data_IF_612143985674
#
_entry.id   IF_612143985674
#
_cell.length_a   1.000
_cell.length_b   1.000
_cell.length_c   1.000
_cell.angle_alpha   90.00
_cell.angle_beta   90.00
_cell.angle_gamma   90.00
#
_symmetry.space_group_name_H-M   'P 1'
#
loop_
_entity.id
_entity.type
_entity.pdbx_description
1 polymer ?
#
# COMPACT_ATOMS: atom_id res chain seq x y z
N UNK A 1 -4.34 21.00 27.17
CA UNK A 1 -3.25 20.39 27.57
C UNK A 1 -2.56 19.34 27.21
N UNK A 2 -1.25 18.78 27.08
CA UNK A 2 -0.73 17.68 26.76
C UNK A 2 -1.30 16.49 28.37
N UNK A 3 -2.31 15.76 27.65
CA UNK A 3 -2.98 14.34 28.78
C UNK A 3 -1.84 13.65 28.09
N UNK A 4 -0.99 13.34 29.27
CA UNK A 4 -0.22 12.57 29.64
C UNK A 4 -0.86 11.13 29.71
N UNK A 5 -0.91 9.90 29.00
CA UNK A 5 -1.90 8.37 28.86
C UNK A 5 -0.75 7.95 29.48
N UNK A 6 -0.20 7.35 30.43
CA UNK A 6 0.74 6.38 30.92
C UNK A 6 0.27 5.21 29.88
N UNK A 7 1.24 4.74 29.32
CA UNK A 7 1.17 3.28 28.35
C UNK A 7 0.70 1.92 29.08
N UNK A 8 -0.35 1.28 28.45
CA UNK A 8 -0.44 0.01 29.43
C UNK A 8 -0.33 -1.10 28.37
N UNK A 9 0.25 -2.13 29.06
CA UNK A 9 0.58 -3.20 28.41
C UNK A 9 -0.59 -3.89 27.39
N UNK A 10 -1.58 -3.84 27.96
CA UNK A 10 -3.06 -4.25 27.02
C UNK A 10 -3.12 -3.47 25.59
N UNK A 11 -2.26 -2.57 25.77
CA UNK A 11 -2.16 -1.48 24.10
C UNK A 11 -1.59 -2.13 22.91
N UNK A 12 -0.67 -2.37 22.90
CA UNK A 12 0.33 -3.79 22.30
C UNK A 12 -0.80 -4.25 21.58
N UNK A 13 -1.39 -5.29 22.46
CA UNK A 13 -2.50 -6.47 21.51
C UNK A 13 -3.71 -5.63 21.08
N UNK A 14 -4.19 -4.45 21.64
CA UNK A 14 -5.19 -4.15 20.49
C UNK A 14 -4.45 -3.36 19.47
N UNK A 15 -3.58 -2.94 19.44
CA UNK A 15 -2.39 -2.21 18.18
C UNK A 15 -2.64 -3.31 17.21
N UNK A 16 -2.01 -4.43 17.71
CA UNK A 16 -1.77 -5.16 16.34
C UNK A 16 -2.88 -5.91 16.28
N UNK A 17 -4.13 -6.23 16.69
CA UNK A 17 -5.57 -6.50 16.21
C UNK A 17 -6.15 -5.52 15.42
N UNK A 18 -5.92 -4.39 15.85
CA UNK A 18 -6.21 -3.04 14.83
C UNK A 18 -5.24 -2.72 13.84
N UNK A 19 -3.77 -3.00 14.27
CA UNK A 19 -2.87 -2.93 12.47
C UNK A 19 -3.48 -3.93 11.44
N UNK A 20 -3.73 -5.42 12.27
CA UNK A 20 -4.47 -6.18 11.43
C UNK A 20 -5.65 -6.01 10.47
N UNK A 21 -6.17 -5.13 10.74
CA UNK A 21 -7.21 -4.49 10.18
C UNK A 21 -7.36 -3.59 9.20
N UNK A 22 -5.79 -2.92 9.05
CA UNK A 22 -5.53 -2.37 7.77
C UNK A 22 -5.49 -0.63 9.02
N UNK A 23 -5.64 -0.29 10.44
CA UNK A 23 -5.42 0.59 10.87
C UNK A 23 -4.17 1.50 10.84
N UNK A 24 -4.71 2.92 10.43
CA UNK A 24 -3.47 3.61 10.51
C UNK A 24 -3.98 4.06 11.95
N UNK A 25 -1.80 4.91 11.80
CA UNK A 25 -1.64 5.69 13.10
C UNK A 25 -2.62 6.61 13.74
N UNK A 26 -3.48 7.02 12.79
CA UNK A 26 -4.43 8.27 13.60
C UNK A 26 -5.63 7.26 14.14
N UNK A 27 -6.01 6.45 13.24
CA UNK A 27 -6.89 5.10 14.17
C UNK A 27 -6.61 4.70 15.11
N UNK A 28 -5.31 4.28 15.40
CA UNK A 28 -4.98 4.26 16.95
C UNK A 28 -4.67 5.12 18.22
N UNK A 29 -4.56 6.48 17.27
CA UNK A 29 -4.64 7.66 18.21
C UNK A 29 -5.94 7.56 19.05
N UNK A 30 -7.04 7.65 17.83
CA UNK A 30 -8.53 7.70 18.06
C UNK A 30 -8.85 6.62 19.00
N UNK A 31 -8.67 5.49 18.63
CA UNK A 31 -8.71 4.29 19.72
C UNK A 31 -8.06 4.27 20.91
N UNK A 32 -7.21 4.69 21.47
CA UNK A 32 -6.63 4.82 22.78
C UNK A 32 -6.81 6.50 23.23
N UNK A 33 -7.32 7.50 22.42
CA UNK A 33 -7.62 8.90 22.67
C UNK A 33 -6.06 9.53 23.31
N UNK A 34 -5.49 9.40 22.44
CA UNK A 34 -4.24 9.82 22.98
C UNK A 34 -3.59 10.93 21.48
N UNK A 35 -3.02 11.54 21.37
CA UNK A 35 -2.27 12.42 20.04
C UNK A 35 -1.47 11.01 19.17
N UNK A 36 -1.52 11.24 18.09
CA UNK A 36 -0.83 10.45 17.36
C UNK A 36 0.25 10.66 17.29
N UNK A 37 1.26 11.73 17.72
CA UNK A 37 2.73 11.58 18.25
C UNK A 37 3.06 11.33 19.56
N UNK A 38 2.22 10.69 20.21
CA UNK A 38 2.43 9.57 21.42
C UNK A 38 2.41 8.10 20.83
N UNK A 39 1.68 7.64 19.87
CA UNK A 39 1.65 6.65 19.51
C UNK A 39 2.96 6.40 18.49
N UNK A 40 3.37 7.75 18.28
CA UNK A 40 5.06 7.56 17.41
C UNK A 40 5.96 7.34 18.38
N UNK A 41 6.22 8.10 19.86
CA UNK A 41 7.01 8.20 20.84
C UNK A 41 6.84 6.53 21.42
N UNK A 42 5.84 5.91 22.09
CA UNK A 42 5.50 4.53 21.86
C UNK A 42 6.13 3.75 20.95
N UNK A 43 6.15 3.90 19.89
CA UNK A 43 7.01 2.80 18.73
C UNK A 43 7.89 2.98 18.97
N UNK A 44 8.58 3.93 19.75
CA UNK A 44 9.83 4.28 20.02
C UNK A 44 10.91 3.86 21.14
N UNK A 45 10.17 4.01 22.19
CA UNK A 45 10.24 3.88 23.33
C UNK A 45 9.65 2.57 24.03
N UNK A 46 8.92 1.69 23.61
CA UNK A 46 8.48 0.48 23.55
C UNK A 46 8.76 -0.28 22.69
N UNK A 47 9.64 -1.55 23.03
CA UNK A 47 9.64 -2.43 21.84
C UNK A 47 8.50 -3.29 21.46
N UNK A 48 7.98 -3.84 22.70
CA UNK A 48 6.71 -5.07 22.37
C UNK A 48 5.76 -3.94 21.85
N UNK A 49 5.84 -2.80 21.74
CA UNK A 49 4.24 -2.06 21.32
C UNK A 49 5.15 -2.05 19.84
N UNK A 50 6.21 -1.61 19.44
CA UNK A 50 6.52 -1.66 18.21
C UNK A 50 6.60 -2.84 17.48
N UNK A 51 7.07 -4.19 17.93
CA UNK A 51 6.56 -5.38 17.32
C UNK A 51 5.43 -5.60 17.15
N UNK A 52 4.05 -5.40 18.00
CA UNK A 52 2.69 -5.79 17.98
C UNK A 52 2.67 -5.09 16.53
N UNK A 53 3.03 -3.53 16.37
CA UNK A 53 2.35 -2.86 15.13
C UNK A 53 2.94 -3.66 14.19
N UNK A 54 4.47 -4.30 13.98
CA UNK A 54 4.91 -4.69 12.87
C UNK A 54 4.56 -5.86 12.48
N UNK A 55 4.41 -6.84 13.60
CA UNK A 55 3.49 -8.13 13.43
C UNK A 55 2.05 -7.83 12.84
N UNK A 56 0.84 -6.65 13.11
CA UNK A 56 -0.41 -6.65 12.64
C UNK A 56 -0.13 -5.98 11.53
N UNK A 57 1.03 -5.33 10.98
CA UNK A 57 0.87 -5.60 9.38
C UNK A 57 1.67 -6.39 8.38
N UNK A 58 2.49 -6.81 9.03
CA UNK A 58 3.16 -7.86 8.25
C UNK A 58 1.73 -9.41 8.02
N UNK A 59 0.74 -9.31 8.85
CA UNK A 59 -0.44 -10.21 8.88
C UNK A 59 -1.14 -9.72 7.88
N UNK A 60 -1.41 -8.27 7.54
CA UNK A 60 -2.47 -7.70 7.26
C UNK A 60 -2.25 -7.77 5.78
N UNK A 61 -0.36 -7.83 5.44
CA UNK A 61 0.38 -7.97 4.16
C UNK A 61 0.11 -9.34 3.51
N UNK A 62 0.61 -10.13 4.40
CA UNK A 62 0.41 -11.97 4.27
C UNK A 62 -1.40 -11.98 3.97
N UNK A 63 -2.68 -11.19 4.21
CA UNK A 63 -3.53 -11.11 3.23
C UNK A 63 -4.38 -11.24 2.19
N UNK A 64 -3.41 -9.91 2.06
CA UNK A 64 -3.32 -9.31 0.62
C UNK A 64 -2.62 -9.87 -0.73
N UNK A 65 -1.13 -10.57 -0.06
CA UNK A 65 -0.94 -11.62 -0.56
C UNK A 65 -1.57 -13.03 -1.02
N UNK A 66 -2.35 -13.54 0.27
CA UNK A 66 -3.02 -14.52 -0.31
C UNK A 66 -4.54 -14.30 -1.08
N UNK A 67 -5.01 -13.12 -1.27
CA UNK A 67 -6.17 -12.89 -1.82
C UNK A 67 -5.29 -12.72 -3.24
N UNK A 68 -4.54 -11.70 -3.50
CA UNK A 68 -3.90 -11.78 -4.59
C UNK A 68 -3.56 -13.10 -5.39
N UNK A 69 -2.94 -13.87 -4.78
CA UNK A 69 -2.97 -15.43 -5.18
C UNK A 69 -4.09 -16.09 -5.27
N UNK A 70 -5.50 -15.97 -5.12
CA UNK A 70 -5.95 -16.28 -4.85
C UNK A 70 -6.75 -16.10 -6.49
N UNK A 71 -6.80 -14.29 -6.40
CA UNK A 71 -7.01 -13.84 -8.02
C UNK A 71 -6.41 -13.92 -8.90
N UNK A 72 -5.01 -14.49 -9.07
CA UNK A 72 -4.23 -14.95 -10.24
C UNK A 72 -4.55 -16.11 -10.29
N UNK A 73 -4.78 -17.41 -9.55
CA UNK A 73 -5.25 -18.46 -9.96
C UNK A 73 -6.44 -18.24 -10.54
N UNK A 74 -7.56 -17.63 -10.12
CA UNK A 74 -8.92 -18.02 -10.67
C UNK A 74 -9.79 -19.00 -9.46
N UNK A 75 -10.74 -17.96 -8.75
CA UNK A 75 -11.39 -18.63 -7.81
C UNK A 75 -12.79 -19.21 -8.05
N UNK A 76 -13.06 -20.22 -8.16
CA UNK A 76 -14.74 -20.70 -7.93
C UNK A 76 -15.37 -20.17 -6.61
N UNK A 77 -16.14 -19.37 -6.53
CA UNK A 77 -17.14 -19.54 -5.07
C UNK A 77 -18.51 -20.43 -5.78
N UNK A 78 -19.64 -20.48 -4.53
CA UNK A 78 -20.55 -20.98 -4.91
C UNK A 78 -21.43 -19.88 -4.46
N UNK A 79 -22.42 -19.23 -5.41
CA UNK A 79 -22.86 -18.05 -5.24
C UNK A 79 -24.57 -18.52 -5.01
N UNK A 80 -25.23 -17.64 -4.46
CA UNK A 80 -26.94 -18.32 -4.92
C UNK A 80 -27.61 -16.62 -5.28
N UNK A 81 -28.42 -17.07 -6.66
CA UNK A 81 -28.89 -15.52 -6.89
C UNK A 81 -30.52 -16.24 -6.00
N UNK A 82 -30.65 -14.64 -5.97
CA UNK A 82 -32.17 -14.76 -5.55
C UNK A 82 -33.07 -14.04 -6.47
N UNK A 83 -34.35 -14.81 -6.75
CA UNK A 83 -35.23 -14.26 -7.29
C UNK A 83 -36.40 -14.13 -6.71
N UNK A 84 -37.02 -13.12 -6.54
CA UNK A 84 -38.65 -12.75 -6.64
C UNK A 84 -39.64 -13.05 -7.11
N UNK A 85 -40.76 -13.90 -7.13
CA UNK A 85 -41.30 -14.09 -8.40
C UNK A 85 -42.48 -12.99 -7.93
N UNK A 86 -42.96 -12.11 -8.93
CA UNK A 86 -44.07 -11.54 -8.70
C UNK A 86 -45.45 -11.82 -8.78
N UNK A 87 -45.53 -12.98 -8.56
CA UNK A 87 -47.39 -13.51 -8.27
C UNK A 87 -47.23 -14.31 -6.97
N UNK A 88 -46.32 -14.46 -6.44
CA UNK A 88 -46.11 -15.68 -5.37
C UNK A 88 -45.26 -15.11 -3.88
N UNK A 89 -44.97 -14.15 -4.33
CA UNK A 89 -43.95 -12.90 -3.28
C UNK A 89 -42.98 -13.32 -2.60
N UNK A 90 -42.47 -15.44 -2.84
CA UNK A 90 -41.93 -16.03 -2.24
C UNK A 90 -40.61 -16.18 -3.10
N UNK A 91 -38.91 -16.00 -1.80
CA UNK A 91 -37.78 -15.76 -2.50
C UNK A 91 -37.36 -16.92 -2.67
N UNK A 92 -36.84 -17.58 -3.95
CA UNK A 92 -36.21 -18.54 -5.02
C UNK A 92 -34.68 -18.53 -4.48
N UNK A 93 -34.40 -19.78 -3.96
CA UNK A 93 -32.77 -19.29 -4.18
C UNK A 93 -32.43 -20.44 -5.07
N UNK A 94 -31.49 -20.04 -6.29
CA UNK A 94 -30.79 -21.12 -7.25
C UNK A 94 -29.17 -20.98 -6.66
N UNK A 95 -28.63 -21.89 -6.39
CA UNK A 95 -26.91 -22.03 -6.18
C UNK A 95 -26.56 -22.07 -7.52
N UNK A 96 -25.38 -21.31 -8.03
CA UNK A 96 -24.77 -21.34 -8.68
C UNK A 96 -23.21 -21.46 -8.59
N UNK A 97 -22.31 -21.86 -8.93
CA UNK A 97 -20.82 -22.09 -9.25
C UNK A 97 -20.53 -20.51 -9.85
N UNK A 98 -20.49 -19.51 -9.38
CA UNK A 98 -19.35 -18.49 -10.32
C UNK A 98 -17.84 -18.65 -10.43
N UNK A 99 -17.63 -18.52 -11.37
CA UNK A 99 -16.19 -18.72 -11.82
C UNK A 99 -15.71 -17.22 -11.94
N UNK A 100 -14.42 -16.42 -11.68
CA UNK A 100 -14.19 -15.80 -11.45
C UNK A 100 -12.19 -16.43 -12.30
N UNK A 101 -12.82 -16.05 -13.67
CA UNK A 101 -11.37 -15.86 -14.61
C UNK A 101 -9.74 -15.57 -13.95
N UNK A 102 -8.82 -15.88 -14.13
CA UNK A 102 -7.54 -15.46 -13.52
C UNK A 102 -7.20 -13.92 -14.14
N UNK A 103 -7.18 -13.12 -13.17
CA UNK A 103 -6.77 -12.00 -13.07
C UNK A 103 -5.10 -11.70 -13.78
N UNK A 104 -4.76 -11.11 -15.20
CA UNK A 104 -3.58 -10.93 -16.04
C UNK A 104 -2.87 -10.13 -15.01
N UNK A 105 -3.20 -9.03 -14.34
CA UNK A 105 -2.33 -7.91 -14.19
C UNK A 105 -1.68 -8.76 -12.44
N UNK A 106 -2.63 -9.21 -11.84
CA UNK A 106 -2.45 -9.84 -10.48
C UNK A 106 -1.46 -11.29 -10.98
N UNK A 107 -1.33 -12.00 -12.09
CA UNK A 107 -0.27 -12.66 -12.65
C UNK A 107 1.02 -12.37 -12.82
N UNK A 108 1.02 -11.59 -13.47
CA UNK A 108 2.45 -9.97 -13.95
C UNK A 108 3.05 -9.98 -12.99
N UNK A 109 2.52 -9.27 -12.03
CA UNK A 109 3.14 -8.52 -10.65
C UNK A 109 3.43 -9.69 -9.65
N UNK A 110 2.72 -11.19 -9.43
CA UNK A 110 3.28 -12.46 -8.97
C UNK A 110 4.19 -12.75 -9.34
N UNK A 111 4.34 -12.74 -11.06
CA UNK A 111 6.03 -13.13 -11.83
C UNK A 111 7.04 -12.59 -11.53
N UNK A 112 6.72 -11.35 -11.54
CA UNK A 112 7.67 -10.38 -11.43
C UNK A 112 8.59 -10.17 -10.33
N UNK A 113 7.79 -10.58 -9.25
CA UNK A 113 8.61 -10.66 -7.46
C UNK A 113 8.83 -11.92 -7.62
N UNK A 114 8.48 -12.92 -8.14
CA UNK A 114 8.65 -14.49 -7.36
C UNK A 114 9.91 -15.24 -8.82
N UNK A 115 9.80 -14.58 -9.92
CA UNK A 115 10.98 -15.12 -10.99
C UNK A 115 11.50 -13.84 -11.69
N UNK A 116 12.02 -13.30 -11.16
CA UNK A 116 12.46 -12.37 -11.61
C UNK A 116 13.40 -12.07 -12.57
N UNK A 117 14.29 -13.35 -13.07
CA UNK A 117 15.45 -13.60 -14.14
C UNK A 117 14.39 -13.95 -15.20
N UNK A 118 12.98 -14.12 -15.42
CA UNK A 118 12.38 -14.20 -16.79
C UNK A 118 11.62 -13.40 -17.16
N UNK A 119 10.93 -12.37 -16.02
CA UNK A 119 9.79 -11.75 -15.66
C UNK A 119 9.75 -10.00 -15.76
N UNK A 120 11.13 -9.92 -15.07
CA UNK A 120 11.54 -8.52 -14.56
C UNK A 120 11.96 -7.68 -16.19
N UNK A 121 11.45 -6.82 -16.82
CA UNK A 121 12.07 -6.35 -18.42
C UNK A 121 13.59 -6.03 -17.53
N UNK A 122 14.44 -5.74 -18.95
CA UNK A 122 15.86 -5.16 -18.61
C UNK A 122 15.44 -4.06 -18.39
N UNK A 123 16.27 -3.32 -17.43
CA UNK A 123 16.07 -1.91 -17.23
C UNK A 123 17.32 -1.85 -18.66
N UNK A 124 17.39 -0.79 -20.04
CA UNK A 124 18.26 -0.01 -20.82
C UNK A 124 19.48 0.67 -20.09
N UNK A 125 20.27 -0.13 -19.70
CA UNK A 125 21.87 0.06 -19.52
C UNK A 125 21.61 1.88 -19.89
N UNK A 126 21.63 2.79 -18.88
CA UNK A 126 21.75 4.23 -18.77
C UNK A 126 23.14 4.30 -19.50
N UNK A 127 23.48 4.50 -20.82
CA UNK A 127 24.53 4.69 -21.43
C UNK A 127 25.12 5.98 -21.39
N UNK A 128 25.82 6.31 -19.72
CA UNK A 128 26.22 7.67 -19.73
C UNK A 128 26.97 8.45 -20.88
N UNK A 129 27.80 7.23 -21.26
CA UNK A 129 29.00 7.63 -22.90
C UNK A 129 28.24 8.45 -23.71
N UNK A 130 26.51 8.05 -23.74
CA UNK A 130 25.76 8.38 -24.60
C UNK A 130 25.21 10.30 -24.11
N UNK A 131 24.62 10.46 -23.03
CA UNK A 131 24.30 11.41 -22.71
C UNK A 131 25.40 12.22 -22.03
N UNK A 132 27.03 12.22 -22.47
CA UNK A 132 27.75 12.99 -22.25
C UNK A 132 28.38 13.63 -23.58
N UNK A 133 27.80 12.93 -24.78
CA UNK A 133 28.19 13.09 -26.05
C UNK A 133 26.82 14.20 -26.47
N UNK A 134 25.95 14.57 -25.91
CA UNK A 134 24.78 15.67 -25.94
C UNK A 134 24.97 17.02 -26.30
N UNK A 135 25.86 17.85 -27.08
CA UNK A 135 25.90 19.51 -27.54
C UNK A 135 26.34 19.98 -26.25
N UNK A 136 27.54 20.41 -26.67
CA UNK A 136 27.93 21.95 -25.91
C UNK A 136 26.84 23.26 -25.91
N UNK A 137 25.99 22.96 -24.92
CA UNK A 137 25.37 24.32 -24.71
C UNK A 137 26.42 25.75 -25.40
N UNK A 138 25.67 26.65 -26.40
CA UNK A 138 26.93 27.66 -26.98
C UNK A 138 26.34 28.59 -25.94
N UNK A 139 27.33 28.82 -24.93
CA UNK A 139 27.34 30.02 -24.11
C UNK A 139 27.88 31.48 -25.18
N UNK A 140 26.17 31.56 -25.18
CA UNK A 140 25.95 32.88 -26.01
C UNK A 140 27.18 34.35 -24.84
N UNK A 141 27.83 34.83 -25.54
CA UNK A 141 28.78 35.97 -24.55
C UNK A 141 28.00 37.22 -24.78
N UNK A 142 27.82 37.28 -22.87
CA UNK A 142 26.99 38.36 -23.06
C UNK A 142 27.65 40.23 -23.05
N UNK A 143 27.25 40.77 -24.13
CA UNK A 143 28.21 41.53 -24.70
C UNK A 143 27.71 42.76 -23.84
N UNK A 144 28.53 43.58 -22.68
CA UNK A 144 28.38 44.69 -21.35
C UNK A 144 27.21 45.62 -22.33
N UNK A 145 25.88 45.92 -22.00
CA UNK A 145 26.03 47.13 -22.56
C UNK A 145 26.09 48.55 -21.64
N UNK A 146 26.02 49.46 -22.30
CA UNK A 146 26.78 50.68 -21.88
C UNK A 146 26.65 51.14 -20.64
N UNK A 147 27.61 51.60 -20.25
CA UNK A 147 27.59 52.01 -18.61
C UNK A 147 26.48 53.48 -18.29
N UNK A 148 25.31 53.51 -18.19
CA UNK A 148 24.83 54.66 -17.82
C UNK A 148 25.41 55.78 -16.59
N UNK A 149 25.51 56.77 -16.51
CA UNK A 149 26.30 58.10 -15.95
C UNK A 149 25.06 57.99 -14.96
N UNK A 150 25.71 57.71 -13.27
CA UNK A 150 24.92 57.99 -12.11
C UNK A 150 24.92 59.64 -12.08
N UNK A 151 23.81 60.08 -11.91
CA UNK A 151 23.61 61.21 -11.31
C UNK A 151 23.20 61.47 -10.01
#
# INVERSE_FOLDING_TARGET
MPTYHPYRSDFAEKARTHCRLGAAPEDLADLFGVDVVTIFRWQITIPSFARALKHGREEADDMVEQALFRKAIGCSHPAVKIFIDTKTREPKFESYIEHHPPDTAACQFWLKHRRPESWREPRDAFDLDAAMAGDAIPVEADEPGPDKPIL
#
